data_IF_628416816757
#
_entry.id   IF_628416816757
#
_cell.length_a   1.000
_cell.length_b   1.000
_cell.length_c   1.000
_cell.angle_alpha   90.00
_cell.angle_beta   90.00
_cell.angle_gamma   90.00
#
_symmetry.space_group_name_H-M   'P 1'
#
loop_
_entity.id
_entity.type
_entity.pdbx_description
1 polymer ?
#
# COMPACT_ATOMS: atom_id res chain seq x y z
N UNK A 1 13.51 17.42 3.38
CA UNK A 1 12.36 16.43 3.59
C UNK A 1 12.21 15.07 2.04
N UNK A 2 11.27 15.67 1.13
CA UNK A 2 11.12 15.91 0.26
C UNK A 2 12.59 16.10 -0.69
N UNK A 3 12.90 15.44 -1.36
CA UNK A 3 13.41 15.67 -2.98
C UNK A 3 13.28 15.53 -4.34
N UNK A 4 13.55 16.38 -4.91
CA UNK A 4 13.61 16.72 -6.57
C UNK A 4 13.37 15.40 -7.02
N UNK A 5 12.40 14.81 -7.79
CA UNK A 5 12.32 13.66 -8.02
C UNK A 5 13.27 13.65 -9.71
N UNK A 6 13.83 14.67 -10.19
CA UNK A 6 15.05 14.65 -11.49
C UNK A 6 16.17 15.30 -10.86
N UNK A 7 16.26 16.10 -10.04
CA UNK A 7 17.84 16.26 -9.91
C UNK A 7 18.08 15.73 -8.03
N UNK A 8 17.68 15.09 -7.74
CA UNK A 8 17.79 14.69 -6.24
C UNK A 8 18.18 15.55 -5.23
N UNK A 9 18.10 17.06 -5.58
CA UNK A 9 17.78 18.28 -4.36
C UNK A 9 17.06 18.33 -3.48
N UNK A 10 16.76 19.03 -2.54
CA UNK A 10 15.70 19.42 -1.55
C UNK A 10 14.70 20.23 -2.36
N UNK A 11 13.44 19.71 -1.97
CA UNK A 11 12.74 20.36 -2.09
C UNK A 11 12.18 21.40 -1.17
N UNK A 12 11.98 22.74 -1.25
CA UNK A 12 11.60 23.70 -0.56
C UNK A 12 9.99 24.03 -0.62
N UNK A 13 8.42 24.42 0.34
CA UNK A 13 7.33 24.51 -0.36
C UNK A 13 7.60 25.93 -0.90
N UNK A 14 6.70 26.21 -1.76
CA UNK A 14 6.57 27.50 -2.00
C UNK A 14 4.51 27.61 -2.40
N UNK A 15 4.37 28.78 -2.99
CA UNK A 15 3.04 29.25 -2.69
C UNK A 15 1.98 28.15 -2.58
N UNK A 16 2.09 27.34 -3.87
CA UNK A 16 1.18 26.73 -4.38
C UNK A 16 2.18 24.98 -4.67
N UNK A 17 3.16 24.92 -4.11
CA UNK A 17 3.50 23.24 -4.20
C UNK A 17 4.79 23.77 -4.01
N UNK A 18 6.06 22.95 -4.41
CA UNK A 18 7.10 22.50 -3.92
C UNK A 18 8.28 22.21 -4.86
N UNK A 19 9.58 23.12 -4.68
CA UNK A 19 10.30 23.53 -5.94
C UNK A 19 11.86 23.26 -5.28
N UNK A 20 12.91 23.04 -6.40
CA UNK A 20 14.27 22.89 -5.74
C UNK A 20 14.98 24.15 -6.45
N UNK A 21 16.25 24.59 -5.67
CA UNK A 21 16.91 25.15 -6.16
C UNK A 21 17.46 24.99 -8.07
N UNK A 22 17.30 23.93 -8.30
CA UNK A 22 17.40 24.13 -9.60
C UNK A 22 16.52 24.72 -10.50
N UNK A 23 15.33 25.29 -9.82
CA UNK A 23 14.06 25.88 -10.69
C UNK A 23 13.03 24.58 -10.84
N UNK A 24 13.22 23.67 -10.30
CA UNK A 24 11.97 22.61 -11.05
C UNK A 24 10.68 22.72 -9.78
N UNK A 25 9.70 22.94 -10.19
CA UNK A 25 8.31 22.73 -9.94
C UNK A 25 6.91 21.99 -9.39
N UNK A 26 6.63 21.42 -8.65
CA UNK A 26 5.78 20.74 -8.59
C UNK A 26 4.51 21.29 -7.61
N UNK A 27 3.67 21.68 -8.85
CA UNK A 27 1.92 22.19 -8.37
C UNK A 27 1.63 21.51 -7.32
N UNK A 28 1.06 21.51 -6.20
CA UNK A 28 -0.09 20.63 -5.31
C UNK A 28 -0.95 21.12 -6.28
N UNK A 29 -2.02 19.62 -6.52
CA UNK A 29 -3.19 19.56 -6.99
C UNK A 29 -4.53 20.03 -6.01
N UNK A 30 -5.35 20.67 -6.14
CA UNK A 30 -6.44 21.26 -5.87
C UNK A 30 -7.29 20.07 -4.54
N UNK A 31 -6.77 18.79 -4.81
CA UNK A 31 -7.35 17.79 -3.80
C UNK A 31 -6.27 17.68 -2.95
N UNK A 32 -4.88 17.86 -3.16
CA UNK A 32 -4.26 18.74 -1.99
C UNK A 32 -2.75 17.29 -2.18
N UNK A 33 -2.65 16.37 -3.54
CA UNK A 33 -1.47 15.55 -3.48
C UNK A 33 -0.17 16.37 -4.14
N UNK A 34 0.60 15.73 -4.05
CA UNK A 34 2.11 16.67 -5.36
C UNK A 34 2.14 15.35 -6.00
N UNK A 35 2.33 16.24 -7.04
CA UNK A 35 2.57 14.68 -8.42
C UNK A 35 3.94 14.67 -8.67
N UNK A 36 4.79 14.08 -7.84
CA UNK A 36 6.15 13.63 -8.73
C UNK A 36 7.01 12.48 -9.27
N UNK A 37 5.93 12.11 -10.06
CA UNK A 37 5.97 11.19 -10.74
C UNK A 37 6.05 11.51 -12.35
N UNK A 38 8.07 11.64 -12.37
CA UNK A 38 8.02 12.08 -14.15
C UNK A 38 7.69 11.17 -14.83
N UNK A 39 7.68 12.19 -15.80
CA UNK A 39 6.65 11.49 -16.95
C UNK A 39 7.68 10.59 -17.55
N UNK A 40 8.75 10.50 -17.91
CA UNK A 40 9.98 9.78 -18.69
C UNK A 40 10.05 7.87 -17.66
N UNK A 41 9.29 8.18 -16.43
CA UNK A 41 9.62 6.57 -15.67
C UNK A 41 8.09 6.75 -15.64
N UNK A 42 7.29 6.82 -16.07
CA UNK A 42 5.89 6.16 -16.73
C UNK A 42 5.88 5.44 -17.82
N UNK A 43 5.93 4.18 -17.32
CA UNK A 43 5.78 2.48 -18.28
C UNK A 43 4.26 2.67 -18.91
N UNK A 44 3.32 3.49 -18.46
CA UNK A 44 1.60 3.77 -18.88
C UNK A 44 1.34 4.63 -18.98
N UNK A 45 0.60 5.25 -20.07
CA UNK A 45 -0.61 6.46 -19.49
C UNK A 45 -1.23 6.46 -17.95
N UNK A 46 -1.92 5.29 -17.93
CA UNK A 46 -2.54 4.84 -16.66
C UNK A 46 -1.88 3.94 -15.93
N UNK A 47 -1.03 4.25 -15.02
CA UNK A 47 -0.27 2.97 -14.41
C UNK A 47 -0.89 2.44 -13.30
N UNK A 48 -1.50 1.23 -12.51
CA UNK A 48 -2.39 0.83 -11.27
C UNK A 48 -3.21 0.38 -12.07
N UNK A 49 -4.13 0.27 -10.68
CA UNK A 49 -5.65 0.34 -10.75
C UNK A 49 -6.44 1.20 -11.35
N UNK A 50 -7.49 1.32 -12.77
CA UNK A 50 -8.50 2.08 -13.51
C UNK A 50 -9.58 2.26 -12.05
N UNK A 51 -10.59 3.87 -12.49
CA UNK A 51 -11.14 3.77 -11.57
C UNK A 51 -12.23 3.00 -10.91
N UNK A 52 -13.11 2.29 -11.55
CA UNK A 52 -13.73 1.25 -11.36
C UNK A 52 -12.73 -0.03 -10.14
N UNK A 53 -11.70 -0.75 -10.21
CA UNK A 53 -11.12 -1.03 -9.27
C UNK A 53 -10.96 -0.21 -7.99
N UNK A 54 -10.76 0.41 -8.12
CA UNK A 54 -10.51 1.87 -7.30
C UNK A 54 -11.76 1.90 -6.44
N UNK A 55 -12.98 2.00 -7.36
CA UNK A 55 -14.26 2.00 -6.69
C UNK A 55 -14.68 0.65 -5.72
N UNK A 56 -14.39 -0.54 -6.19
CA UNK A 56 -14.83 -1.47 -5.49
C UNK A 56 -13.66 -1.78 -4.47
N UNK A 57 -12.51 -1.55 -4.62
CA UNK A 57 -11.57 -1.43 -3.50
C UNK A 57 -12.21 -0.81 -2.29
N UNK A 58 -12.39 0.97 -2.72
CA UNK A 58 -13.25 1.29 -1.34
C UNK A 58 -14.67 1.20 -0.88
N UNK A 59 -15.42 0.93 -1.45
CA UNK A 59 -16.78 0.40 -1.06
C UNK A 59 -16.60 -1.43 -0.14
N UNK A 60 -15.85 -2.37 -0.13
CA UNK A 60 -15.29 -3.47 0.26
C UNK A 60 -14.68 -3.25 1.44
N UNK A 61 -13.45 -2.22 1.77
CA UNK A 61 -12.97 -2.18 2.60
C UNK A 61 -13.76 -0.96 3.18
N UNK A 62 -14.70 0.20 2.96
CA UNK A 62 -15.74 0.49 3.86
C UNK A 62 -16.69 0.42 4.08
N UNK A 63 -16.84 -1.17 3.68
CA UNK A 63 -17.81 -2.11 4.66
C UNK A 63 -17.44 -2.79 5.73
N UNK A 64 -16.24 -2.20 5.96
CA UNK A 64 -15.29 -3.10 7.43
C UNK A 64 -14.79 -4.56 7.10
N UNK A 65 -15.50 -5.33 5.88
CA UNK A 65 -14.58 -6.58 5.73
C UNK A 65 -13.41 -6.81 6.19
N UNK A 66 -12.33 -6.12 6.11
CA UNK A 66 -10.72 -5.89 6.11
C UNK A 66 -10.56 -4.72 7.54
N UNK A 67 -11.36 -4.64 8.63
CA UNK A 67 -10.99 -3.78 9.65
C UNK A 67 -10.04 -4.25 10.28
N UNK A 68 -10.65 -5.97 11.11
CA UNK A 68 -9.71 -5.99 11.73
C UNK A 68 -8.11 -6.14 11.27
N UNK A 69 -7.95 -6.62 9.95
CA UNK A 69 -6.56 -5.96 9.25
C UNK A 69 -5.86 -4.90 8.90
N UNK A 70 -6.50 -3.60 9.42
CA UNK A 70 -6.52 -2.06 9.27
C UNK A 70 -6.10 -2.01 10.59
N UNK A 71 -6.45 -2.60 11.48
CA UNK A 71 -6.72 -2.28 13.49
C UNK A 71 -5.44 -2.40 13.54
N UNK A 72 -4.92 -3.53 13.16
CA UNK A 72 -3.61 -4.53 13.79
C UNK A 72 -2.59 -4.08 12.95
N UNK A 73 -2.65 -3.54 11.83
CA UNK A 73 -1.37 -2.52 11.53
C UNK A 73 -1.18 -1.65 11.77
N UNK A 74 -2.08 -0.96 12.39
CA UNK A 74 -1.49 0.54 13.32
C UNK A 74 -1.75 0.46 14.53
N UNK A 75 -2.27 -0.53 15.21
CA UNK A 75 -1.58 -0.81 16.42
C UNK A 75 0.08 -1.07 16.70
N UNK A 76 0.20 -2.21 15.55
CA UNK A 76 1.70 -2.53 15.87
C UNK A 76 2.38 -1.31 14.92
N UNK A 77 2.19 -0.28 13.94
CA UNK A 77 2.77 0.85 13.77
C UNK A 77 2.94 1.99 14.91
N UNK A 78 1.84 1.80 15.79
CA UNK A 78 1.91 2.73 17.23
C UNK A 78 2.55 2.20 18.30
N UNK A 79 2.85 0.50 18.39
CA UNK A 79 3.79 0.21 19.28
C UNK A 79 5.10 0.72 19.26
N UNK A 80 5.44 0.86 17.65
CA UNK A 80 6.92 1.53 17.50
C UNK A 80 7.29 2.78 17.32
N UNK A 81 5.83 3.55 17.46
CA UNK A 81 6.30 4.85 17.63
C UNK A 81 7.54 6.12 16.80
N UNK A 82 7.15 5.46 15.47
CA UNK A 82 8.26 6.51 14.94
C UNK A 82 7.59 7.79 14.90
N UNK A 83 8.82 8.39 14.88
CA UNK A 83 8.36 10.43 14.26
C UNK A 83 8.28 10.70 12.74
N UNK A 84 8.35 9.82 11.68
CA UNK A 84 8.08 9.73 10.18
C UNK A 84 7.92 8.76 10.07
N UNK A 85 6.62 8.30 8.89
CA UNK A 85 6.49 7.48 8.27
C UNK A 85 6.08 7.36 6.82
N UNK A 86 6.11 6.52 6.23
CA UNK A 86 5.99 6.28 4.78
C UNK A 86 4.73 5.28 4.39
N UNK A 87 3.77 5.34 4.22
CA UNK A 87 2.99 4.25 3.70
C UNK A 87 2.97 4.13 1.73
N UNK A 88 3.53 2.52 1.33
CA UNK A 88 3.91 2.42 0.33
C UNK A 88 3.29 1.91 -0.62
N UNK A 89 2.61 2.39 -1.74
CA UNK A 89 1.36 1.99 -2.35
C UNK A 89 -0.16 1.78 -1.44
N UNK A 90 0.20 2.80 -1.07
CA UNK A 90 -1.47 3.61 -0.29
C UNK A 90 -2.98 3.68 -1.07
N UNK A 91 -2.73 2.63 -2.15
CA UNK A 91 -4.17 2.88 -2.98
C UNK A 91 -5.11 4.16 -2.27
N UNK A 92 -6.69 3.84 -2.13
CA UNK A 92 -7.03 4.46 -2.28
C UNK A 92 -7.32 5.25 -0.50
N UNK A 93 -6.23 4.97 0.09
CA UNK A 93 -5.92 5.36 1.50
C UNK A 93 -6.88 4.71 2.66
N UNK A 94 -7.43 3.65 2.39
CA UNK A 94 -7.78 2.96 3.80
C UNK A 94 -7.20 2.92 5.03
N UNK A 95 -5.83 2.24 4.60
CA UNK A 95 -5.16 1.74 5.64
C UNK A 95 -3.93 2.46 6.22
N UNK A 96 -3.57 3.54 4.69
CA UNK A 96 -3.23 5.08 5.34
C UNK A 96 -4.01 5.92 6.20
N UNK A 97 -5.12 5.99 6.16
CA UNK A 97 -6.26 6.92 7.63
C UNK A 97 -6.24 6.08 8.92
N UNK A 98 -6.02 5.00 8.87
CA UNK A 98 -5.89 4.36 9.98
C UNK A 98 -4.44 4.25 11.04
N UNK A 99 -3.26 4.17 10.11
CA UNK A 99 -2.17 4.34 10.31
C UNK A 99 -1.87 6.24 10.97
N UNK A 100 -2.63 7.38 9.97
CA UNK A 100 -2.84 8.72 10.22
C UNK A 100 -3.37 9.02 11.68
N UNK A 101 -4.46 7.97 12.13
CA UNK A 101 -5.25 8.07 13.47
C UNK A 101 -4.30 7.84 14.23
N UNK A 102 -3.72 6.43 14.41
CA UNK A 102 -3.00 5.82 15.23
C UNK A 102 -1.65 6.89 15.77
N UNK A 103 -1.06 7.45 14.47
CA UNK A 103 -0.15 8.07 14.54
C UNK A 103 0.29 9.69 14.49
N UNK A 104 -0.91 10.51 15.30
CA UNK A 104 -1.41 11.59 15.07
C UNK A 104 -0.67 12.41 15.03
N UNK A 105 0.91 12.36 15.54
CA UNK A 105 2.11 13.38 16.40
C UNK A 105 3.05 12.94 15.37
N UNK A 106 3.13 11.92 14.64
CA UNK A 106 4.21 11.52 13.73
C UNK A 106 4.01 12.67 12.04
N UNK A 107 4.95 12.81 11.41
CA UNK A 107 5.26 13.12 10.21
C UNK A 107 4.48 12.09 9.34
N UNK A 108 3.44 11.97 8.59
CA UNK A 108 3.35 10.88 7.97
C UNK A 108 2.76 11.35 6.11
N UNK A 109 3.38 10.07 5.36
CA UNK A 109 3.67 10.48 3.96
C UNK A 109 2.92 9.27 3.12
N UNK A 110 2.65 8.99 2.17
CA UNK A 110 1.84 8.08 1.43
C UNK A 110 1.75 8.05 0.01
N UNK A 111 2.62 7.55 -0.50
CA UNK A 111 2.49 7.15 -2.29
C UNK A 111 1.88 6.33 -2.74
N UNK A 112 1.46 6.50 -3.83
CA UNK A 112 0.91 5.40 -4.77
C UNK A 112 1.38 5.46 -6.65
N UNK A 113 1.41 4.95 -7.50
CA UNK A 113 1.70 5.41 -8.62
C UNK A 113 0.47 6.01 -9.53
N UNK A 114 -0.41 5.72 -9.05
CA UNK A 114 -1.76 5.42 -9.78
C UNK A 114 -2.81 7.05 -9.15
N UNK A 115 -2.78 7.83 -9.96
CA UNK A 115 -3.57 9.22 -9.86
C UNK A 115 -4.69 9.44 -9.30
N UNK A 116 -5.38 8.37 -9.75
CA UNK A 116 -6.89 8.06 -9.28
C UNK A 116 -7.35 7.67 -7.94
N UNK A 117 -6.26 6.82 -7.47
CA UNK A 117 -6.17 6.36 -6.37
C UNK A 117 -6.32 7.37 -4.80
N UNK A 118 -4.63 8.12 -5.39
CA UNK A 118 -4.10 9.26 -4.67
C UNK A 118 -5.34 10.51 -4.32
N UNK A 119 -5.53 10.84 -5.44
CA UNK A 119 -6.64 11.95 -5.50
C UNK A 119 -8.41 11.14 -4.50
N UNK A 120 -8.47 10.40 -4.43
CA UNK A 120 -9.50 10.02 -3.74
C UNK A 120 -9.01 9.95 -2.30
N UNK A 121 -7.87 9.22 -2.14
CA UNK A 121 -7.11 8.98 -0.65
C UNK A 121 -7.25 10.44 -0.10
N UNK A 122 -6.78 11.20 -0.29
CA UNK A 122 -6.22 12.84 0.12
C UNK A 122 -7.09 13.51 1.13
N UNK A 123 -8.63 13.33 0.75
CA UNK A 123 -9.55 13.71 1.34
C UNK A 123 -9.88 12.81 3.09
N UNK A 124 -9.37 11.43 3.12
CA UNK A 124 -9.35 11.04 4.10
C UNK A 124 -8.53 11.29 5.57
N UNK A 125 -7.27 11.21 5.05
CA UNK A 125 -6.31 11.93 6.02
C UNK A 125 -5.60 13.01 5.36
N UNK A 126 -6.00 14.28 5.39
CA UNK A 126 -5.77 15.88 4.59
C UNK A 126 -4.26 16.50 5.76
N UNK A 127 -4.05 15.70 6.97
CA UNK A 127 -3.00 16.15 7.69
C UNK A 127 -1.60 15.19 7.32
N UNK A 128 -1.40 14.10 5.88
CA UNK A 128 -0.62 13.45 5.89
C UNK A 128 -0.05 14.26 4.38
N UNK A 129 0.82 14.48 3.80
CA UNK A 129 1.78 14.14 2.74
C UNK A 129 1.32 13.46 1.61
N UNK A 130 0.34 13.25 0.65
CA UNK A 130 -0.09 12.42 -0.34
C UNK A 130 0.81 12.93 -1.64
N UNK A 131 1.74 12.10 -2.14
CA UNK A 131 2.10 12.08 -3.55
C UNK A 131 2.02 10.74 -4.12
N UNK A 132 1.65 10.78 -5.56
CA UNK A 132 2.02 10.46 -7.09
C UNK A 132 3.16 10.17 -7.27
N UNK A 133 3.53 9.18 -6.85
CA UNK A 133 5.31 8.64 -7.37
C UNK A 133 5.51 7.08 -7.62
N UNK A 134 6.33 6.88 -7.81
CA UNK A 134 7.18 5.79 -7.95
C UNK A 134 7.72 4.71 -6.72
N UNK A 135 7.29 3.80 -6.19
CA UNK A 135 7.97 3.11 -5.00
C UNK A 135 9.90 2.73 -5.16
N UNK A 136 9.95 2.49 -6.85
CA UNK A 136 10.81 2.42 -6.86
C UNK A 136 12.35 3.73 -6.97
N UNK A 137 11.41 4.99 -6.62
CA UNK A 137 12.24 5.64 -6.81
C UNK A 137 11.59 7.13 -5.90
N UNK A 138 11.46 6.54 -4.82
CA UNK A 138 10.70 7.63 -3.34
C UNK A 138 11.34 9.07 -2.93
N UNK A 139 10.40 10.13 -3.69
CA UNK A 139 11.09 11.51 -3.66
C UNK A 139 10.90 11.90 -1.87
N UNK A 140 11.56 10.73 -1.79
CA UNK A 140 11.77 11.31 0.31
C UNK A 140 13.74 11.01 0.24
N UNK A 141 14.60 11.75 0.79
CA UNK A 141 15.70 12.01 1.07
C UNK A 141 16.37 10.66 1.92
N UNK A 142 17.46 9.88 2.04
CA UNK A 142 18.26 8.92 2.60
C UNK A 142 17.64 9.05 3.92
N UNK A 143 17.65 7.85 4.77
CA UNK A 143 17.68 7.82 6.14
C UNK A 143 16.81 8.75 7.14
N UNK A 144 15.79 9.13 6.13
CA UNK A 144 14.24 9.69 6.71
C UNK A 144 13.16 9.60 7.30
N UNK A 145 12.54 8.23 7.12
CA UNK A 145 11.47 7.50 8.06
C UNK A 145 12.08 6.39 9.19
N UNK A 146 11.45 6.43 9.79
CA UNK A 146 11.84 5.35 11.08
C UNK A 146 10.41 4.16 10.82
N UNK A 147 9.66 4.02 10.43
CA UNK A 147 8.82 3.07 9.60
C UNK A 147 8.11 3.19 8.12
N UNK A 148 8.38 2.50 7.18
CA UNK A 148 7.61 1.82 5.66
C UNK A 148 6.56 1.25 6.29
N UNK A 149 5.25 1.61 5.73
CA UNK A 149 4.01 0.48 5.99
C UNK A 149 4.10 -0.06 4.43
N UNK A 150 3.34 -0.88 3.95
CA UNK A 150 3.37 -1.73 2.72
C UNK A 150 1.98 -2.40 2.77
N UNK A 151 1.00 -2.49 2.58
CA UNK A 151 -0.11 -3.60 2.31
C UNK A 151 -0.76 -4.00 1.57
N UNK A 152 -0.34 -5.21 0.80
CA UNK A 152 -1.03 -5.72 -0.21
C UNK A 152 0.13 -5.24 -1.72
N UNK A 153 1.19 -4.43 -1.22
CA UNK A 153 2.16 -3.95 -2.49
C UNK A 153 3.41 -4.23 -2.68
N UNK A 154 4.26 -4.47 -3.39
CA UNK A 154 5.06 -4.82 -3.48
C UNK A 154 6.30 -3.62 -2.72
N UNK A 155 7.45 -4.10 -3.00
CA UNK A 155 8.65 -3.25 -2.29
C UNK A 155 9.65 -3.48 -2.53
N UNK A 156 10.47 -2.56 -3.15
CA UNK A 156 11.58 -2.16 -3.54
C UNK A 156 12.83 -2.46 -2.42
N UNK A 157 13.38 -3.49 -1.84
CA UNK A 157 13.96 -3.34 -0.98
C UNK A 157 15.29 -2.40 -0.70
N UNK A 158 15.87 -1.79 -2.09
CA UNK A 158 17.20 -1.43 -2.25
C UNK A 158 16.57 0.47 -1.66
N UNK A 159 15.22 0.78 -1.87
CA UNK A 159 14.98 1.97 -1.79
C UNK A 159 14.00 2.12 -0.24
N UNK A 160 13.79 0.89 0.01
CA UNK A 160 13.44 0.77 1.42
C UNK A 160 14.45 0.99 2.52
N UNK A 161 15.75 0.36 2.44
CA UNK A 161 16.95 0.37 2.86
C UNK A 161 17.57 1.88 2.62
N UNK A 162 17.41 2.52 1.75
CA UNK A 162 18.14 4.03 1.38
C UNK A 162 16.80 4.98 2.42
N UNK A 163 15.73 4.88 2.38
CA UNK A 163 14.71 5.56 3.05
C UNK A 163 14.90 5.36 4.46
N UNK A 164 15.12 4.00 5.18
CA UNK A 164 14.72 4.16 6.72
C UNK A 164 16.00 4.43 7.46
N UNK A 165 16.09 5.03 8.62
CA UNK A 165 17.01 5.56 9.58
C UNK A 165 17.60 4.09 10.02
N UNK A 166 18.64 4.03 10.63
CA UNK A 166 19.07 2.72 11.16
C UNK A 166 18.23 2.61 12.85
N UNK A 167 18.11 1.08 12.94
CA UNK A 167 16.78 0.81 13.39
C UNK A 167 15.52 0.79 13.48
N UNK A 168 15.28 1.63 11.93
CA UNK A 168 13.54 2.07 11.12
C UNK A 168 13.41 0.45 10.65
N UNK A 169 12.63 0.04 10.17
CA UNK A 169 11.66 -1.17 9.76
C UNK A 169 10.75 -0.50 8.73
N UNK A 170 10.36 -1.86 8.00
CA UNK A 170 9.44 -2.53 7.18
C UNK A 170 8.17 -2.86 8.27
N UNK A 171 6.71 -2.18 8.05
CA UNK A 171 6.02 -3.35 8.53
C UNK A 171 4.98 -3.32 7.38
N UNK A 172 5.21 -4.60 7.07
CA UNK A 172 4.45 -5.50 5.52
C UNK A 172 3.33 -6.32 5.87
N UNK A 173 2.15 -6.03 5.61
CA UNK A 173 1.31 -6.82 5.16
C UNK A 173 0.96 -7.74 4.42
N UNK A 174 1.12 -9.13 4.08
CA UNK A 174 0.84 -9.51 2.75
C UNK A 174 -0.03 -10.98 2.80
N UNK A 175 -0.32 -11.46 2.09
CA UNK A 175 -1.32 -12.95 1.93
C UNK A 175 -0.63 -13.85 2.42
N UNK A 176 -1.24 -14.46 3.84
CA UNK A 176 -0.42 -15.97 4.28
C UNK A 176 -1.04 -17.17 2.65
N UNK A 177 -0.49 -18.36 3.51
CA UNK A 177 -0.74 -19.61 2.35
C UNK A 177 -2.42 -19.77 2.11
N UNK A 178 -2.83 -19.57 3.20
CA UNK A 178 -4.40 -20.00 2.93
C UNK A 178 -5.74 -18.41 2.96
N UNK A 179 -4.76 -17.53 2.74
CA UNK A 179 -5.66 -16.51 1.92
C UNK A 179 -6.06 -16.51 1.04
N UNK A 180 -7.85 -16.69 1.31
CA UNK A 180 -8.75 -16.21 -0.12
C UNK A 180 -9.03 -17.71 -0.95
N UNK A 181 -8.25 -18.99 -0.06
CA UNK A 181 -8.37 -20.17 -0.57
C UNK A 181 -9.33 -20.69 -1.07
N UNK A 182 -10.72 -20.87 -0.11
CA UNK A 182 -12.21 -20.75 -0.87
C UNK A 182 -12.76 -20.41 -2.26
N UNK A 183 -11.72 -19.06 -2.21
CA UNK A 183 -12.30 -18.38 -3.43
C UNK A 183 -11.60 -18.25 -4.72
N UNK A 184 -9.95 -18.76 -3.98
CA UNK A 184 -8.98 -19.65 -5.47
C UNK A 184 -9.44 -20.50 -6.10
N UNK A 185 -10.08 -21.77 -5.42
CA UNK A 185 -10.45 -22.81 -5.39
C UNK A 185 -11.87 -22.69 -6.58
N UNK A 186 -12.83 -22.10 -5.99
CA UNK A 186 -13.98 -21.03 -7.10
C UNK A 186 -13.10 -20.44 -8.67
N UNK A 187 -12.33 -20.29 -8.27
CA UNK A 187 -11.69 -19.33 -9.32
C UNK A 187 -11.18 -20.70 -10.25
N UNK A 188 -10.23 -21.27 -10.15
CA UNK A 188 -9.05 -22.19 -10.75
C UNK A 188 -9.67 -23.82 -10.47
N UNK A 189 -9.41 -24.66 -11.66
CA UNK A 189 -9.36 -25.89 -11.34
C UNK A 189 -7.99 -26.26 -10.63
N UNK A 190 -6.83 -25.52 -10.66
CA UNK A 190 -6.29 -26.30 -9.87
C UNK A 190 -5.44 -25.14 -9.29
N UNK A 191 -5.31 -25.22 -7.82
CA UNK A 191 -5.11 -23.77 -6.87
C UNK A 191 -2.91 -24.10 -6.55
N UNK A 192 -2.36 -23.36 -7.28
CA UNK A 192 -0.75 -23.32 -7.34
C UNK A 192 -1.09 -22.33 -5.34
N UNK A 193 0.23 -23.94 -4.77
CA UNK A 193 0.56 -23.28 -3.60
C UNK A 193 1.35 -22.03 -3.75
N UNK A 194 0.68 -21.02 -2.02
CA UNK A 194 1.44 -19.83 -2.74
C UNK A 194 2.72 -19.95 -1.44
N UNK A 195 3.63 -19.33 -2.11
CA UNK A 195 5.36 -19.08 -1.18
C UNK A 195 5.31 -18.07 -0.56
N UNK A 196 4.77 -18.09 0.85
CA UNK A 196 4.46 -16.57 1.35
C UNK A 196 5.67 -15.72 1.84
N UNK A 197 7.25 -16.70 2.10
CA UNK A 197 8.03 -16.02 2.32
C UNK A 197 8.81 -15.53 1.18
N UNK A 198 8.63 -16.05 -0.09
CA UNK A 198 9.10 -15.54 -1.19
C UNK A 198 9.32 -14.17 -1.34
N UNK A 199 8.71 -13.24 -0.92
CA UNK A 199 8.99 -11.95 -1.04
C UNK A 199 10.70 -11.56 -0.30
N UNK A 200 11.13 -12.41 0.74
CA UNK A 200 12.53 -12.25 1.54
C UNK A 200 13.53 -12.89 0.55
N UNK A 201 13.57 -13.38 -0.27
CA UNK A 201 14.47 -13.67 -1.18
C UNK A 201 15.36 -13.33 -1.41
N UNK A 202 15.13 -11.57 -2.09
CA UNK A 202 15.86 -10.86 -1.93
C UNK A 202 16.01 -9.70 -1.41
N UNK A 203 16.31 -10.01 -0.18
CA UNK A 203 16.35 -8.87 0.79
C UNK A 203 17.96 -8.85 1.57
N UNK A 204 18.30 -7.71 0.98
CA UNK A 204 19.77 -6.95 0.84
C UNK A 204 20.05 -7.38 2.64
N UNK A 205 21.47 -7.55 2.93
CA UNK A 205 22.03 -7.40 3.90
C UNK A 205 21.87 -6.44 5.43
N UNK A 206 21.45 -5.54 5.07
CA UNK A 206 21.38 -4.16 6.16
C UNK A 206 19.82 -4.68 6.31
N UNK A 207 18.82 -5.62 6.00
CA UNK A 207 17.57 -5.03 6.38
C UNK A 207 17.24 -6.88 6.82
N UNK A 208 16.71 -6.94 8.10
CA UNK A 208 16.31 -8.72 8.68
C UNK A 208 14.85 -8.59 9.13
N UNK A 209 14.39 -9.95 8.64
CA UNK A 209 12.85 -10.22 9.58
C UNK A 209 13.19 -10.55 10.73
N UNK A 210 12.82 -9.40 12.02
CA UNK A 210 12.77 -9.79 13.07
C UNK A 210 11.36 -10.18 13.79
N UNK A 211 10.24 -10.00 13.46
CA UNK A 211 9.19 -10.91 13.49
C UNK A 211 8.29 -11.14 12.24
N UNK A 212 7.73 -12.25 12.56
CA UNK A 212 6.15 -12.35 11.72
C UNK A 212 5.06 -12.51 12.75
N UNK A 213 4.22 -12.20 12.53
CA UNK A 213 3.01 -12.67 13.37
C UNK A 213 1.51 -12.95 11.95
N UNK A 214 1.06 -13.82 12.28
CA UNK A 214 -0.03 -13.96 11.66
C UNK A 214 -1.89 -13.77 12.19
N UNK A 215 -2.73 -12.82 11.43
CA UNK A 215 -4.08 -13.15 11.21
C UNK A 215 -4.60 -13.65 10.43
N UNK A 216 -5.45 -14.54 11.25
CA UNK A 216 -6.85 -15.43 10.32
C UNK A 216 -8.09 -15.01 10.55
N UNK A 217 -9.33 -14.75 9.72
CA UNK A 217 -10.96 -15.16 10.69
C UNK A 217 -11.25 -15.26 8.95
N UNK A 218 -12.65 -15.70 9.40
CA UNK A 218 -13.65 -16.27 8.40
C UNK A 218 -14.42 -14.75 7.92
N UNK A 219 -14.93 -14.43 6.68
CA UNK A 219 -15.34 -13.56 6.12
C UNK A 219 -16.75 -14.24 5.75
N UNK A 220 -17.71 -13.65 6.22
CA UNK A 220 -19.16 -13.96 5.32
C UNK A 220 -19.17 -13.18 4.37
N UNK A 221 -19.31 -13.76 2.61
CA UNK A 221 -19.84 -13.42 1.54
C UNK A 221 -21.50 -13.13 1.17
N UNK A 222 -22.07 -12.88 2.47
CA UNK A 222 -23.57 -13.06 1.84
C UNK A 222 -24.46 -12.18 0.56
N UNK A 223 -23.59 -10.91 0.48
CA UNK A 223 -24.71 -10.33 -0.81
C UNK A 223 -23.96 -10.29 -2.03
N UNK A 224 -24.56 -10.08 -3.04
CA UNK A 224 -24.10 -10.07 -4.37
C UNK A 224 -22.79 -9.21 -4.62
N UNK A 225 -22.68 -7.45 -3.74
CA UNK A 225 -21.85 -6.47 -4.09
C UNK A 225 -20.36 -7.36 -2.97
N UNK A 226 -20.49 -8.00 -2.01
CA UNK A 226 -19.33 -7.67 -1.35
C UNK A 226 -18.32 -9.58 -2.09
N UNK A 227 -18.97 -9.73 -2.66
CA UNK A 227 -18.24 -10.85 -3.60
C UNK A 227 -17.92 -10.04 -4.79
N UNK A 228 -18.26 -9.29 -5.43
CA UNK A 228 -18.37 -8.72 -6.93
C UNK A 228 -17.37 -7.62 -6.53
N UNK A 229 -17.45 -7.01 -5.47
CA UNK A 229 -16.07 -6.15 -4.98
C UNK A 229 -14.48 -6.71 -4.52
N UNK A 230 -15.08 -7.74 -3.51
CA UNK A 230 -13.82 -9.02 -3.28
C UNK A 230 -13.04 -9.38 -4.94
N UNK A 231 -13.76 -9.78 -5.79
CA UNK A 231 -13.00 -10.79 -6.87
C UNK A 231 -12.40 -9.13 -7.69
N UNK A 232 -13.39 -8.16 -7.84
CA UNK A 232 -12.60 -7.15 -8.42
C UNK A 232 -10.96 -6.49 -7.56
N UNK A 233 -10.98 -6.66 -6.34
CA UNK A 233 -9.70 -6.29 -5.91
C UNK A 233 -8.57 -7.63 -6.02
N UNK A 234 -9.28 -8.97 -6.49
CA UNK A 234 -7.93 -10.03 -6.47
C UNK A 234 -7.43 -9.56 -8.41
N UNK A 235 -6.07 -10.11 -8.19
CA UNK A 235 -5.28 -9.78 -9.50
C UNK A 235 -6.16 -10.76 -10.86
N UNK A 236 -7.15 -11.21 -9.78
CA UNK A 236 -7.75 -12.57 -10.67
C UNK A 236 -8.95 -12.53 -11.37
N UNK A 237 -9.79 -11.12 -10.78
CA UNK A 237 -11.45 -11.50 -11.44
C UNK A 237 -11.46 -10.54 -12.40
N UNK A 238 -10.48 -9.57 -13.22
CA UNK A 238 -10.43 -9.56 -14.57
C UNK A 238 -9.82 -10.66 -15.83
N UNK A 239 -9.54 -11.62 -15.45
CA UNK A 239 -9.55 -12.95 -16.34
C UNK A 239 -10.08 -14.03 -15.89
N UNK A 240 -11.31 -13.81 -15.50
CA UNK A 240 -12.34 -14.93 -14.75
C UNK A 240 -13.46 -15.14 -16.12
N UNK A 241 -13.41 -16.17 -16.71
CA UNK A 241 -14.75 -15.92 -17.72
C UNK A 241 -15.71 -15.67 -17.12
N UNK A 242 -16.72 -15.02 -17.79
CA UNK A 242 -18.14 -14.76 -17.61
C UNK A 242 -18.70 -15.60 -16.56
N UNK A 243 -19.13 -17.16 -17.15
CA UNK A 243 -19.12 -18.18 -16.20
C UNK A 243 -19.23 -18.95 -14.97
N UNK A 244 -17.71 -18.90 -14.71
CA UNK A 244 -17.34 -18.76 -13.48
C UNK A 244 -17.46 -17.71 -12.67
N UNK A 245 -17.53 -16.58 -13.18
CA UNK A 245 -17.75 -14.90 -12.19
C UNK A 245 -19.36 -15.38 -11.98
N UNK A 246 -20.38 -15.38 -12.51
CA UNK A 246 -21.20 -16.14 -12.64
C UNK A 246 -21.69 -16.53 -11.35
N UNK A 247 -21.31 -17.89 -11.20
CA UNK A 247 -21.35 -18.72 -10.19
C UNK A 247 -20.52 -18.23 -9.23
N UNK A 248 -19.30 -17.84 -8.67
CA UNK A 248 -18.66 -17.14 -7.56
C UNK A 248 -19.87 -16.05 -7.01
N UNK A 249 -20.69 -15.21 -8.13
CA UNK A 249 -21.48 -14.33 -7.57
C UNK A 249 -23.17 -14.82 -7.66
N UNK A 250 -23.71 -15.98 -7.70
CA UNK A 250 -24.77 -16.41 -7.75
C UNK A 250 -25.11 -16.75 -6.10
N UNK A 251 -23.98 -17.83 -5.28
CA UNK A 251 -24.46 -18.02 -4.23
C UNK A 251 -23.54 -17.45 -3.02
N UNK A 252 -24.16 -17.14 -1.88
CA UNK A 252 -23.31 -16.84 -0.42
C UNK A 252 -22.20 -18.07 -0.22
N UNK A 253 -20.89 -17.18 0.09
CA UNK A 253 -20.09 -18.13 0.59
C UNK A 253 -19.19 -17.80 1.71
N UNK A 254 -18.11 -18.05 2.66
CA UNK A 254 -17.49 -17.80 2.90
C UNK A 254 -16.19 -18.20 3.02
N UNK A 255 -15.06 -17.00 3.08
CA UNK A 255 -13.67 -16.92 2.71
C UNK A 255 -13.07 -17.09 3.70
N UNK A 256 -11.79 -17.49 3.93
CA UNK A 256 -10.36 -17.49 4.86
C UNK A 256 -9.70 -16.28 4.62
N UNK A 257 -9.62 -15.09 5.52
CA UNK A 257 -8.82 -13.90 5.10
C UNK A 257 -7.74 -14.27 6.13
N UNK A 258 -6.39 -14.84 5.41
CA UNK A 258 -5.39 -15.28 6.27
C UNK A 258 -4.29 -14.53 5.78
N UNK A 259 -3.58 -13.39 6.86
CA UNK A 259 -2.65 -12.34 6.48
C UNK A 259 -1.38 -12.45 7.38
N UNK A 260 -0.46 -12.29 6.67
CA UNK A 260 1.38 -12.04 7.93
C UNK A 260 1.49 -10.94 7.62
N UNK A 261 1.89 -10.41 8.95
CA UNK A 261 2.56 -9.07 9.19
C UNK A 261 3.82 -9.01 9.50
N UNK A 262 4.59 -8.90 8.76
CA UNK A 262 6.58 -9.00 9.11
C UNK A 262 7.03 -7.30 9.07
N UNK A 263 7.53 -7.19 10.03
CA UNK A 263 8.50 -6.41 10.53
C UNK A 263 10.21 -6.59 10.44
N UNK A 264 10.64 -5.94 9.16
CA UNK A 264 12.22 -6.18 8.85
C UNK A 264 12.63 -4.55 9.68
N UNK A 265 13.55 -4.97 10.46
CA UNK A 265 14.80 -3.76 10.75
C UNK A 265 15.82 -3.57 9.21
N UNK A 266 16.26 -2.37 9.73
CA UNK A 266 17.47 -1.64 9.13
C UNK A 266 18.22 -1.98 10.15
N UNK A 267 19.61 -2.84 10.07
CA UNK A 267 20.49 -3.44 10.97
C UNK A 267 21.69 -1.67 10.71
N UNK A 268 22.18 -1.29 12.66
CA UNK A 268 22.86 -0.58 12.75
C UNK A 268 24.18 -0.87 11.88
N UNK A 269 25.03 0.11 11.41
CA UNK A 269 26.39 -0.75 9.97
C UNK A 269 27.68 -0.63 10.91
#
# INVERSE_FOLDING_TARGET
MLICPLCREALAEVDNGVACAAGHRFDRARQGYLNLLPVQHKKSLDPGDNAAMVEARRHFLGAGHYAPLARRLAELAAERAPGRWLDIGCGEGYYTAQLGEALPQADGYALDISREAVKRACKRAPQLTWMVASMARVPLADASCQLLASVFSPIDWKEAARLLTPGGGVLRLGPARDHLLELRQRLYDEVREYVEDKHLADLPDELQLAHTEQLSFKLALDTREAREHLLAMTPHGWRVNPERRERILAEPFEVTVAVRYDWLVRQEP
#
